data_IF_274437207700
#
_entry.id   IF_274437207700
#
_cell.length_a   1.000
_cell.length_b   1.000
_cell.length_c   1.000
_cell.angle_alpha   90.00
_cell.angle_beta   90.00
_cell.angle_gamma   90.00
#
_symmetry.space_group_name_H-M   'P 1'
#
loop_
_entity.id
_entity.type
_entity.pdbx_description
1 polymer ?
#
# COMPACT_ATOMS: atom_id res chain seq x y z
N UNK A 1 17.34 -33.97 -7.48
CA UNK A 1 16.48 -33.14 -6.79
C UNK A 1 14.97 -33.16 -7.30
N UNK A 2 13.89 -33.41 -6.86
CA UNK A 2 12.72 -33.45 -6.71
C UNK A 2 12.14 -32.33 -7.15
N UNK A 3 10.84 -31.93 -7.99
CA UNK A 3 10.45 -30.69 -8.45
C UNK A 3 10.27 -29.95 -7.51
N UNK A 4 9.72 -29.99 -6.15
CA UNK A 4 9.65 -28.85 -5.37
C UNK A 4 11.19 -28.45 -5.08
N UNK A 5 11.88 -29.21 -5.19
CA UNK A 5 13.27 -28.37 -4.92
C UNK A 5 13.28 -27.28 -6.03
N UNK A 6 13.24 -27.67 -7.13
CA UNK A 6 13.90 -26.72 -8.38
C UNK A 6 12.70 -25.51 -8.05
N UNK A 7 11.81 -25.76 -8.15
CA UNK A 7 10.90 -24.74 -7.64
C UNK A 7 11.30 -23.43 -6.57
N UNK A 8 11.59 -24.74 -5.51
CA UNK A 8 12.26 -23.35 -4.38
C UNK A 8 13.29 -22.79 -5.18
N UNK A 9 14.55 -23.36 -5.55
CA UNK A 9 15.72 -22.61 -5.90
C UNK A 9 15.32 -21.92 -6.90
N UNK A 10 14.84 -21.70 -7.90
CA UNK A 10 14.38 -20.98 -8.98
C UNK A 10 13.65 -19.53 -8.26
N UNK A 11 12.99 -20.02 -7.46
CA UNK A 11 12.44 -18.07 -6.83
C UNK A 11 13.11 -18.25 -5.67
N UNK A 12 13.91 -18.76 -4.75
CA UNK A 12 15.00 -18.41 -4.09
C UNK A 12 15.99 -17.69 -4.81
N UNK A 13 16.91 -17.85 -5.75
CA UNK A 13 17.33 -17.23 -7.01
C UNK A 13 17.03 -15.80 -6.89
N UNK A 14 16.06 -15.50 -7.67
CA UNK A 14 15.17 -14.83 -8.01
C UNK A 14 15.32 -13.52 -6.79
N UNK A 15 14.88 -14.05 -5.57
CA UNK A 15 14.81 -12.99 -4.59
C UNK A 15 15.56 -12.19 -4.16
N UNK A 16 17.14 -12.67 -4.49
CA UNK A 16 18.46 -12.73 -3.86
C UNK A 16 18.89 -10.95 -4.71
N UNK A 17 18.27 -10.50 -6.15
CA UNK A 17 18.53 -9.56 -7.42
C UNK A 17 17.10 -8.77 -7.32
N UNK A 18 16.14 -8.95 -6.63
CA UNK A 18 14.97 -8.44 -6.53
C UNK A 18 15.26 -6.78 -6.29
N UNK A 19 15.08 -5.75 -6.77
CA UNK A 19 14.87 -4.41 -5.97
C UNK A 19 13.68 -3.57 -6.73
N UNK A 20 12.48 -4.03 -7.32
CA UNK A 20 11.79 -3.20 -8.19
C UNK A 20 10.72 -3.41 -7.63
N UNK A 21 10.12 -4.27 -6.46
CA UNK A 21 9.16 -4.18 -5.74
C UNK A 21 8.72 -4.17 -4.23
N UNK A 22 7.91 -3.76 -3.76
CA UNK A 22 7.85 -3.14 -2.11
C UNK A 22 7.22 -4.16 -1.50
N UNK A 23 8.77 -5.42 -1.56
CA UNK A 23 8.13 -6.30 -0.61
C UNK A 23 9.65 -7.04 0.17
N UNK A 24 9.41 -6.58 1.44
CA UNK A 24 10.50 -6.99 2.52
C UNK A 24 11.23 -8.19 2.28
N UNK A 25 11.87 -7.77 2.67
CA UNK A 25 12.76 -10.32 2.53
C UNK A 25 13.59 -10.52 4.24
N UNK A 26 13.57 -9.29 5.08
CA UNK A 26 14.07 -9.63 6.80
C UNK A 26 12.86 -10.37 7.15
N UNK A 27 11.88 -11.12 6.72
CA UNK A 27 10.62 -12.10 7.77
C UNK A 27 10.95 -13.51 7.64
N UNK A 28 10.96 -13.85 8.67
CA UNK A 28 10.59 -15.37 8.74
C UNK A 28 9.60 -16.01 10.15
N UNK A 29 8.97 -16.64 9.18
CA UNK A 29 7.62 -17.36 10.00
C UNK A 29 7.77 -19.15 9.71
N UNK A 30 9.02 -19.14 10.15
CA UNK A 30 9.15 -20.91 10.48
C UNK A 30 8.50 -21.48 11.34
N UNK A 31 8.61 -20.79 12.34
CA UNK A 31 7.66 -21.16 13.37
C UNK A 31 5.99 -21.46 13.60
N UNK A 32 5.58 -20.46 12.44
CA UNK A 32 4.15 -21.29 11.70
C UNK A 32 3.55 -22.18 11.15
N UNK A 33 4.98 -22.98 10.60
CA UNK A 33 4.61 -24.12 10.08
C UNK A 33 3.77 -25.41 10.80
N UNK A 34 3.47 -25.70 11.95
CA UNK A 34 2.47 -26.17 12.38
C UNK A 34 1.06 -26.07 11.71
N UNK A 35 0.63 -24.96 11.87
CA UNK A 35 -0.59 -24.21 11.17
C UNK A 35 -0.64 -24.14 10.04
N UNK A 36 0.03 -24.56 9.08
CA UNK A 36 -0.38 -25.24 7.63
C UNK A 36 -1.23 -26.49 7.26
N UNK A 37 -1.30 -27.19 8.66
CA UNK A 37 -1.86 -28.26 8.74
C UNK A 37 -3.36 -28.17 9.12
N UNK A 38 -3.84 -27.06 9.80
CA UNK A 38 -5.19 -26.72 10.03
C UNK A 38 -5.95 -25.80 8.55
N UNK A 39 -7.18 -25.81 8.83
CA UNK A 39 -7.96 -24.74 8.14
C UNK A 39 -8.60 -24.11 8.95
N UNK A 40 -7.85 -22.94 8.80
CA UNK A 40 -8.27 -21.76 9.99
C UNK A 40 -9.03 -20.45 8.92
N UNK A 41 -10.04 -20.47 9.56
CA UNK A 41 -11.15 -19.31 8.80
C UNK A 41 -11.54 -18.43 9.76
N UNK A 42 -11.38 -17.26 9.68
CA UNK A 42 -12.13 -15.63 10.22
C UNK A 42 -12.93 -15.50 9.41
N UNK A 43 -14.25 -16.29 9.30
CA UNK A 43 -15.63 -16.09 9.16
C UNK A 43 -16.23 -15.00 9.36
N UNK A 44 -16.81 -13.79 8.45
CA UNK A 44 -17.69 -12.86 9.13
C UNK A 44 -17.46 -11.32 9.73
N UNK A 45 -17.84 -11.07 10.51
CA UNK A 45 -16.71 -9.79 11.24
C UNK A 45 -16.17 -10.13 12.63
N UNK A 46 -14.72 -9.13 12.52
CA UNK A 46 -13.43 -9.91 13.04
C UNK A 46 -14.10 -9.28 15.04
N UNK A 47 -15.12 -8.80 15.05
CA UNK A 47 -15.42 -8.20 15.82
C UNK A 47 -16.67 -9.03 16.91
N UNK A 48 -16.56 -10.22 16.17
CA UNK A 48 -17.80 -11.11 16.49
C UNK A 48 -17.41 -12.83 16.48
N UNK A 49 -17.86 -13.26 17.46
CA UNK A 49 -17.69 -14.73 17.38
C UNK A 49 -18.57 -15.12 16.32
N UNK A 50 -18.03 -16.21 15.87
CA UNK A 50 -19.18 -17.11 15.01
C UNK A 50 -19.02 -18.30 15.40
N UNK A 51 -20.20 -19.60 14.98
CA UNK A 51 -20.65 -20.76 15.56
C UNK A 51 -18.72 -21.66 14.99
N UNK A 52 -18.28 -20.99 14.13
CA UNK A 52 -16.95 -21.86 13.84
C UNK A 52 -15.56 -21.01 14.49
N UNK A 53 -15.26 -22.05 15.84
CA UNK A 53 -14.20 -21.54 16.38
C UNK A 53 -13.09 -22.24 15.95
N UNK A 54 -12.36 -22.51 14.80
CA UNK A 54 -11.02 -22.36 14.13
C UNK A 54 -10.64 -21.15 13.15
N UNK A 55 -10.59 -20.28 13.65
CA UNK A 55 -10.01 -18.65 13.43
C UNK A 55 -8.90 -18.13 14.02
N UNK A 56 -8.46 -17.48 14.10
CA UNK A 56 -7.49 -16.29 14.45
C UNK A 56 -8.52 -14.95 14.66
N UNK A 57 -9.51 -14.62 15.04
CA UNK A 57 -10.06 -13.05 15.24
C UNK A 57 -9.15 -12.45 16.34
N UNK A 58 -9.02 -13.09 17.22
CA UNK A 58 -8.38 -12.45 18.54
C UNK A 58 -6.78 -11.38 18.30
N UNK A 59 -6.29 -12.65 17.22
CA UNK A 59 -5.05 -11.76 16.55
C UNK A 59 -5.01 -10.81 15.23
N UNK A 60 -6.69 -10.86 14.64
CA UNK A 60 -7.04 -10.07 14.12
C UNK A 60 -7.48 -8.63 14.32
N UNK A 61 -8.13 -8.78 16.04
CA UNK A 61 -8.48 -7.57 16.81
C UNK A 61 -7.18 -6.58 17.07
N UNK A 62 -6.22 -7.52 17.64
CA UNK A 62 -5.11 -7.17 18.16
C UNK A 62 -4.56 -6.29 16.81
N UNK A 63 -4.17 -6.75 15.23
CA UNK A 63 -3.41 -6.17 14.86
C UNK A 63 -4.73 -5.01 14.18
N UNK A 64 -5.73 -4.79 14.27
CA UNK A 64 -6.93 -3.41 13.81
C UNK A 64 -6.29 -2.53 14.92
N UNK A 65 -6.46 -2.69 16.30
CA UNK A 65 -6.35 -2.04 17.28
C UNK A 65 -4.65 -1.29 17.41
N UNK A 66 -3.93 -2.35 16.87
CA UNK A 66 -2.28 -1.33 16.27
C UNK A 66 -2.64 -0.22 15.62
N UNK A 67 -3.35 -0.86 14.45
CA UNK A 67 -3.28 -0.05 13.29
C UNK A 67 -4.03 1.08 13.19
N UNK A 68 -5.05 0.66 14.19
CA UNK A 68 -5.96 2.14 14.55
C UNK A 68 -5.10 3.20 15.49
N UNK A 69 -4.27 2.67 16.27
CA UNK A 69 -3.38 3.47 16.96
C UNK A 69 -2.37 4.33 15.91
N UNK A 70 -1.70 3.77 14.84
CA UNK A 70 -0.92 4.19 14.33
C UNK A 70 -1.41 5.29 13.18
N UNK A 71 -2.79 5.07 12.88
CA UNK A 71 -3.30 6.40 12.02
C UNK A 71 -4.67 7.12 12.83
N UNK A 72 -3.76 7.34 13.89
CA UNK A 72 -4.54 8.20 15.57
C UNK A 72 -5.74 8.30 15.40
N UNK A 73 -6.65 6.59 15.83
CA UNK A 73 -7.82 7.08 16.02
C UNK A 73 -7.59 5.42 17.15
N UNK A 74 -8.91 5.06 17.36
CA UNK A 74 -9.36 3.48 18.54
C UNK A 74 -10.59 2.99 17.67
N UNK A 75 -10.60 2.01 18.21
CA UNK A 75 -11.50 0.94 18.13
C UNK A 75 -13.23 1.99 17.87
N UNK A 76 -13.07 2.67 18.75
CA UNK A 76 -14.77 3.04 19.37
C UNK A 76 -14.90 3.66 17.80
N UNK A 77 -14.23 4.37 17.44
CA UNK A 77 -14.58 5.49 16.35
C UNK A 77 -14.40 4.82 14.47
N UNK A 78 -13.23 3.88 14.42
CA UNK A 78 -12.80 2.74 13.38
C UNK A 78 -13.05 1.48 13.97
N UNK A 79 -13.21 0.92 12.53
CA UNK A 79 -13.48 -0.66 12.12
C UNK A 79 -12.60 -1.33 11.26
N UNK A 80 -12.38 -2.14 11.28
CA UNK A 80 -11.26 -2.53 10.23
C UNK A 80 -11.24 -4.19 10.16
N UNK A 81 -10.79 -4.84 8.98
CA UNK A 81 -10.32 -6.45 9.18
C UNK A 81 -8.89 -6.63 8.23
N UNK A 82 -8.33 -7.75 8.23
CA UNK A 82 -7.61 -7.99 7.51
C UNK A 82 -8.13 -8.53 5.97
N UNK A 83 -7.41 -7.96 5.34
CA UNK A 83 -7.83 -8.34 3.52
C UNK A 83 -7.13 -9.66 2.80
N UNK A 84 -7.06 -9.58 1.53
CA UNK A 84 -6.28 -10.49 0.75
C UNK A 84 -5.05 -9.61 0.30
N UNK A 85 -5.23 -7.73 0.46
CA UNK A 85 -4.17 -7.12 0.12
C UNK A 85 -4.98 -6.11 -0.46
N UNK A 86 -4.16 -4.67 -0.63
CA UNK A 86 -4.39 -3.49 -0.31
C UNK A 86 -5.35 -3.31 -2.11
N UNK A 87 -5.81 -4.21 -2.75
CA UNK A 87 -6.87 -4.22 -4.11
C UNK A 87 -8.02 -4.36 -3.39
N UNK A 88 -8.13 -5.17 -2.37
CA UNK A 88 -9.24 -5.76 -1.85
C UNK A 88 -9.99 -4.45 -0.52
N UNK A 89 -8.75 -3.98 0.08
CA UNK A 89 -8.77 -2.75 1.30
C UNK A 89 -9.56 -1.35 0.03
N UNK A 90 -8.84 -1.10 -0.75
CA UNK A 90 -9.09 -0.11 -1.73
C UNK A 90 -10.98 -0.23 -1.79
N UNK A 91 -10.95 -1.40 -2.78
CA UNK A 91 -12.53 -2.20 -3.22
C UNK A 91 -13.46 -1.67 -2.09
N UNK A 92 -13.10 -1.71 -0.61
CA UNK A 92 -14.37 -1.64 0.54
C UNK A 92 -14.16 -0.26 0.49
N UNK A 93 -13.52 0.19 1.12
CA UNK A 93 -13.00 1.84 1.09
C UNK A 93 -14.22 2.51 -0.65
N UNK A 94 -14.08 2.26 -1.48
CA UNK A 94 -14.87 1.88 -2.53
C UNK A 94 -16.27 2.22 -2.48
N UNK A 95 -16.16 0.16 -1.80
CA UNK A 95 -17.76 -0.38 -1.79
C UNK A 95 -18.27 1.12 -0.36
N UNK A 96 -17.84 1.26 0.04
CA UNK A 96 -18.67 1.82 1.51
C UNK A 96 -19.11 3.65 0.74
N UNK A 97 -17.82 3.86 0.44
CA UNK A 97 -18.59 5.47 -0.50
C UNK A 97 -19.17 5.32 -0.97
N UNK A 98 -19.57 4.58 -2.12
CA UNK A 98 -20.57 4.45 -3.28
C UNK A 98 -22.12 3.79 -1.83
N UNK A 99 -21.76 3.01 -0.99
CA UNK A 99 -23.29 3.22 -0.06
C UNK A 99 -23.25 4.47 0.38
N UNK A 100 -22.59 5.14 0.82
CA UNK A 100 -22.76 6.60 1.27
C UNK A 100 -23.41 7.57 0.73
N UNK A 101 -22.78 7.81 -0.75
CA UNK A 101 -22.69 8.51 -1.68
C UNK A 101 -23.28 7.84 -3.20
N UNK A 102 -24.76 7.29 -3.15
CA UNK A 102 -24.37 6.40 -4.71
C UNK A 102 -24.48 6.85 -6.06
N UNK A 103 -24.31 8.63 -6.07
CA UNK A 103 -24.66 9.52 -7.26
C UNK A 103 -23.41 10.21 -7.85
N UNK A 104 -22.23 9.77 -6.31
CA UNK A 104 -20.94 10.43 -6.38
C UNK A 104 -20.20 10.06 -7.40
N UNK A 105 -19.42 11.37 -7.75
CA UNK A 105 -18.05 10.70 -8.84
C UNK A 105 -16.68 10.52 -7.86
N UNK A 106 -16.38 9.91 -8.47
CA UNK A 106 -14.69 9.68 -8.07
C UNK A 106 -13.84 10.19 -9.07
N UNK A 107 -12.57 11.59 -7.70
CA UNK A 107 -11.71 11.60 -8.13
C UNK A 107 -10.27 11.13 -8.08
N UNK A 108 -9.56 10.78 -9.21
CA UNK A 108 -8.25 9.91 -8.87
C UNK A 108 -7.41 10.41 -9.78
N UNK A 109 -5.95 10.36 -9.42
CA UNK A 109 -4.73 11.04 -10.13
C UNK A 109 -4.53 9.89 -11.38
N UNK A 110 -3.98 10.20 -12.28
CA UNK A 110 -3.46 9.76 -13.34
C UNK A 110 -2.12 8.39 -13.00
N UNK A 111 -1.24 8.70 -11.66
CA UNK A 111 -0.48 8.04 -10.71
C UNK A 111 -1.06 6.91 -10.20
N UNK A 112 -2.54 6.67 -9.95
CA UNK A 112 -2.94 6.42 -9.09
C UNK A 112 -2.85 4.49 -9.17
N UNK A 113 -2.57 3.63 -8.73
CA UNK A 113 -2.83 1.73 -9.29
C UNK A 113 -3.51 1.20 -10.15
N UNK A 114 -3.23 0.89 -10.91
CA UNK A 114 -4.29 0.48 -11.73
C UNK A 114 -5.01 -0.75 -11.50
N UNK A 115 -5.18 -1.42 -10.31
CA UNK A 115 -6.21 -2.24 -9.79
C UNK A 115 -7.29 -1.10 -9.45
N UNK A 116 -7.39 0.25 -9.03
CA UNK A 116 -8.29 1.11 -9.06
C UNK A 116 -9.65 1.21 -10.08
N UNK A 117 -9.16 1.37 -11.42
CA UNK A 117 -9.90 1.40 -12.48
C UNK A 117 -10.75 0.21 -12.43
N UNK A 118 -9.79 -0.89 -12.45
CA UNK A 118 -10.58 -2.37 -12.20
C UNK A 118 -11.94 -1.91 -10.91
N UNK A 119 -11.55 -1.42 -9.67
CA UNK A 119 -12.60 -1.27 -8.81
C UNK A 119 -13.55 -0.47 -9.12
N UNK A 120 -13.44 0.08 -9.84
CA UNK A 120 -14.25 1.24 -10.23
C UNK A 120 -14.99 1.18 -11.02
N UNK A 121 -14.70 0.16 -11.98
CA UNK A 121 -15.63 -0.96 -12.93
C UNK A 121 -16.23 -1.96 -12.28
N UNK A 122 -16.01 -2.62 -11.00
CA UNK A 122 -16.94 -3.65 -10.65
C UNK A 122 -17.56 -2.89 -9.83
N UNK A 123 -17.35 -1.93 -9.14
CA UNK A 123 -18.57 -1.58 -8.33
C UNK A 123 -19.55 -0.30 -9.16
N UNK A 124 -19.23 0.07 -10.81
CA UNK A 124 -19.94 0.86 -11.70
C UNK A 124 -19.93 1.95 -11.20
N UNK A 125 -18.85 2.81 -10.52
CA UNK A 125 -18.96 3.85 -9.87
C UNK A 125 -18.73 5.14 -11.09
N UNK A 126 -19.01 6.32 -11.73
CA UNK A 126 -18.74 7.09 -11.91
C UNK A 126 -17.71 7.73 -11.58
N UNK A 127 -16.60 8.34 -12.55
CA UNK A 127 -15.07 8.65 -11.60
C UNK A 127 -14.57 9.34 -12.79
N UNK A 128 -13.93 10.52 -12.91
CA UNK A 128 -12.85 11.34 -13.17
C UNK A 128 -11.34 11.53 -13.01
N UNK A 129 -10.65 10.89 -13.80
CA UNK A 129 -9.10 10.64 -13.56
C UNK A 129 -8.35 12.16 -13.49
N UNK A 130 -7.83 12.80 -12.50
CA UNK A 130 -6.68 14.05 -12.48
C UNK A 130 -5.77 13.82 -12.76
N UNK A 131 -4.98 14.92 -13.43
CA UNK A 131 -3.39 15.04 -14.16
C UNK A 131 -2.69 14.63 -12.33
N UNK A 132 -1.22 14.12 -12.94
CA UNK A 132 -0.58 14.07 -11.46
C UNK A 132 0.35 15.03 -12.32
N UNK A 133 1.27 15.42 -11.09
CA UNK A 133 1.92 16.16 -11.06
C UNK A 133 3.82 15.28 -11.50
N UNK A 134 4.61 16.28 -12.07
CA UNK A 134 6.21 15.73 -12.60
C UNK A 134 6.42 14.78 -11.42
N UNK A 135 6.34 14.86 -10.26
CA UNK A 135 6.67 13.93 -9.06
C UNK A 135 5.84 12.74 -8.45
N UNK A 136 4.80 12.71 -9.66
CA UNK A 136 3.56 11.91 -9.26
C UNK A 136 2.44 11.99 -8.26
N UNK A 137 2.29 13.37 -7.74
CA UNK A 137 1.90 13.84 -6.45
C UNK A 137 0.27 14.27 -7.84
N UNK A 138 -1.15 14.17 -7.32
CA UNK A 138 -2.33 14.84 -8.06
C UNK A 138 -1.87 16.36 -7.94
N UNK A 139 -2.53 16.67 -9.24
CA UNK A 139 -2.22 18.04 -9.83
C UNK A 139 -3.60 19.11 -9.28
N UNK A 140 -3.49 19.46 -8.21
CA UNK A 140 -4.65 20.25 -7.17
C UNK A 140 -5.82 20.95 -8.39
N UNK A 141 -4.22 21.85 -9.28
CA UNK A 141 -5.38 22.76 -10.37
C UNK A 141 -6.40 22.34 -11.33
N UNK A 142 -5.86 21.07 -11.75
CA UNK A 142 -6.77 20.06 -12.42
C UNK A 142 -7.94 19.85 -11.76
N UNK A 143 -7.40 19.49 -10.39
CA UNK A 143 -8.72 18.95 -9.60
C UNK A 143 -9.92 20.23 -9.57
N UNK A 144 -9.30 21.39 -8.85
CA UNK A 144 -10.24 22.21 -8.76
C UNK A 144 -10.84 22.51 -10.00
N UNK A 145 -10.09 22.46 -11.92
CA UNK A 145 -10.86 22.93 -12.51
C UNK A 145 -12.40 22.11 -12.95
N UNK A 146 -12.10 20.67 -12.74
CA UNK A 146 -12.78 19.64 -12.59
C UNK A 146 -14.35 19.84 -11.65
N UNK A 147 -13.50 20.04 -10.37
CA UNK A 147 -14.63 20.43 -9.06
C UNK A 147 -15.47 21.42 -9.93
N UNK A 148 -14.80 22.56 -10.12
CA UNK A 148 -15.73 24.07 -10.24
C UNK A 148 -17.29 23.60 -11.07
N UNK A 149 -17.15 23.00 -11.64
CA UNK A 149 -17.91 22.48 -12.85
C UNK A 149 -18.76 21.11 -12.68
N UNK A 150 -18.85 20.72 -11.39
CA UNK A 150 -19.34 19.35 -10.94
C UNK A 150 -19.59 19.49 -9.07
N UNK A 151 -19.54 20.75 -8.82
CA UNK A 151 -19.98 21.28 -7.39
C UNK A 151 -21.19 20.52 -6.47
N UNK A 152 -22.23 19.90 -7.61
CA UNK A 152 -23.54 19.66 -7.17
C UNK A 152 -23.81 18.64 -7.04
N UNK A 153 -22.63 17.50 -7.14
CA UNK A 153 -22.59 16.20 -7.20
C UNK A 153 -21.71 15.84 -6.18
N UNK A 154 -22.21 14.53 -5.04
CA UNK A 154 -21.67 14.32 -4.42
C UNK A 154 -20.06 13.99 -4.46
N UNK A 155 -18.89 13.82 -4.03
CA UNK A 155 -17.17 13.53 -4.20
C UNK A 155 -16.78 12.50 -3.68
N UNK A 156 -16.04 11.85 -3.76
CA UNK A 156 -14.97 10.72 -3.37
C UNK A 156 -14.03 11.03 -3.64
N UNK A 157 -12.95 11.21 -2.88
CA UNK A 157 -11.67 11.54 -3.08
C UNK A 157 -10.47 10.31 -2.98
N UNK A 158 -10.09 9.63 -3.68
CA UNK A 158 -9.24 8.48 -3.71
C UNK A 158 -7.38 9.18 -3.94
N UNK A 159 -7.34 9.54 -2.81
CA UNK A 159 -5.58 9.73 -2.49
C UNK A 159 -4.74 8.72 -2.34
N UNK A 160 -4.10 8.71 -3.20
CA UNK A 160 -2.53 7.92 -3.25
C UNK A 160 -1.52 8.44 -1.59
N UNK A 161 -1.30 7.51 -0.96
CA UNK A 161 -0.25 7.98 -0.18
C UNK A 161 1.05 6.26 0.06
N UNK A 162 1.80 7.33 -1.40
CA UNK A 162 2.87 6.65 -1.92
C UNK A 162 2.38 5.92 -3.03
N UNK A 163 2.18 6.42 -4.16
CA UNK A 163 1.81 6.16 -6.40
C UNK A 163 3.10 5.42 -6.21
N UNK A 164 2.39 4.30 -7.05
CA UNK A 164 3.96 2.80 -7.26
C UNK A 164 5.34 3.27 -7.91
N UNK A 165 5.23 4.49 -9.21
CA UNK A 165 6.16 4.81 -9.42
C UNK A 165 7.23 5.35 -9.42
N UNK A 166 6.78 6.80 -8.16
CA UNK A 166 7.57 7.65 -6.92
C UNK A 166 7.52 7.66 -6.02
N UNK A 167 6.29 6.84 -5.27
CA UNK A 167 6.21 7.16 -3.82
C UNK A 167 5.50 8.48 -3.49
N UNK A 168 4.99 9.60 -4.45
CA UNK A 168 4.82 10.41 -3.90
C UNK A 168 3.23 10.49 -3.25
N UNK A 169 3.29 11.59 -2.60
CA UNK A 169 2.08 11.90 -1.47
C UNK A 169 0.72 12.72 -1.46
N UNK A 170 -0.19 12.44 -1.75
CA UNK A 170 -1.26 13.60 -2.47
C UNK A 170 -1.72 14.25 -1.36
N UNK A 171 -1.57 15.51 -1.45
CA UNK A 171 -1.96 16.62 -0.15
C UNK A 171 -3.12 16.48 0.37
N UNK A 172 -3.96 16.29 1.37
CA UNK A 172 -5.33 16.23 1.79
C UNK A 172 -5.38 17.80 2.25
N UNK A 173 -4.25 18.58 2.75
CA UNK A 173 -5.01 19.62 2.94
C UNK A 173 -5.65 20.64 1.45
N UNK A 174 -4.55 20.30 0.74
CA UNK A 174 -5.64 20.95 -0.59
C UNK A 174 -6.47 20.39 -1.14
N UNK A 175 -6.87 19.64 -0.82
CA UNK A 175 -7.82 18.98 -1.18
C UNK A 175 -9.09 19.38 -0.35
N UNK A 176 -9.12 19.34 0.90
CA UNK A 176 -9.93 20.33 2.41
C UNK A 176 -10.16 21.54 1.65
N UNK A 177 -8.62 22.04 1.04
CA UNK A 177 -8.87 23.91 0.71
C UNK A 177 -9.90 24.03 -0.30
N UNK A 178 -9.80 23.00 -1.45
CA UNK A 178 -10.86 23.30 -2.79
C UNK A 178 -12.22 22.43 -2.18
N UNK A 179 -12.69 21.89 -1.20
CA UNK A 179 -13.95 20.96 -0.63
C UNK A 179 -14.28 22.64 -0.26
N UNK A 180 -13.69 22.96 0.49
CA UNK A 180 -14.10 24.31 1.30
C UNK A 180 -14.31 25.58 0.24
N UNK A 181 -13.54 25.64 -0.83
CA UNK A 181 -13.44 27.07 -1.46
C UNK A 181 -14.69 26.53 -2.43
N UNK A 182 -15.14 25.54 -3.04
CA UNK A 182 -16.23 25.36 -3.60
C UNK A 182 -17.58 24.72 -2.29
N UNK A 183 -17.57 25.05 -1.46
CA UNK A 183 -18.48 24.41 -0.64
C UNK A 183 -19.01 23.06 -1.00
N UNK A 184 -18.65 21.74 -1.26
CA UNK A 184 -18.83 20.56 -1.75
C UNK A 184 -19.36 19.99 -0.15
N UNK A 185 -20.18 19.84 0.01
CA UNK A 185 -21.28 19.45 1.30
C UNK A 185 -21.05 17.95 1.72
N UNK A 186 -21.25 16.91 0.58
CA UNK A 186 -21.53 15.53 0.51
C UNK A 186 -20.18 14.79 0.00
N UNK A 187 -19.24 14.57 1.03
CA UNK A 187 -18.18 13.61 0.21
C UNK A 187 -17.51 12.85 1.04
N UNK A 188 -16.35 12.23 0.51
CA UNK A 188 -16.24 11.09 1.31
C UNK A 188 -14.67 10.86 0.70
N UNK A 189 -13.59 10.73 1.84
CA UNK A 189 -11.88 10.39 1.69
C UNK A 189 -11.43 9.44 1.89
N UNK A 190 -11.31 8.37 0.98
CA UNK A 190 -10.42 7.47 0.68
C UNK A 190 -8.81 7.96 1.06
N UNK A 191 -7.81 7.11 1.28
CA UNK A 191 -6.89 7.04 1.24
C UNK A 191 -5.82 5.82 0.85
N UNK A 192 -5.66 5.27 -0.24
CA UNK A 192 -4.62 4.44 -0.66
C UNK A 192 -3.50 4.30 0.08
N UNK A 193 -2.97 3.70 0.95
CA UNK A 193 -1.63 4.19 2.11
C UNK A 193 -1.08 2.80 1.58
N UNK A 194 -1.29 1.74 0.69
CA UNK A 194 -1.00 0.36 0.41
C UNK A 194 0.56 0.12 0.84
N UNK A 195 1.30 1.09 0.67
CA UNK A 195 2.73 0.91 0.19
C UNK A 195 3.22 2.01 2.01
N UNK A 196 2.78 3.37 2.28
CA UNK A 196 3.36 4.45 3.41
C UNK A 196 2.49 3.85 4.35
N UNK A 197 1.49 3.15 4.58
CA UNK A 197 0.10 2.98 5.66
C UNK A 197 0.95 2.91 6.99
N UNK A 198 2.45 1.62 6.95
CA UNK A 198 3.40 1.79 7.58
C UNK A 198 4.02 2.02 7.89
N UNK A 199 4.62 3.23 7.18
CA UNK A 199 5.74 3.91 7.16
C UNK A 199 5.60 5.46 7.65
N UNK A 200 4.63 6.12 7.09
CA UNK A 200 4.08 7.64 7.05
C UNK A 200 3.67 7.64 8.44
N UNK A 201 3.63 7.40 9.36
CA UNK A 201 3.20 7.20 10.66
C UNK A 201 4.60 7.41 11.32
N UNK A 202 5.83 7.28 10.81
CA UNK A 202 7.10 7.46 11.42
C UNK A 202 7.81 8.22 11.01
N UNK A 203 7.73 8.86 9.94
CA UNK A 203 8.42 10.16 9.06
C UNK A 203 7.90 11.43 9.62
N UNK A 204 9.64 11.93 9.56
CA UNK A 204 9.31 13.60 9.87
C UNK A 204 9.60 14.92 8.22
N UNK A 205 8.71 15.75 8.28
CA UNK A 205 7.89 15.68 9.03
C UNK A 205 6.37 14.25 8.81
N UNK A 206 5.46 13.96 9.24
CA UNK A 206 4.29 13.40 9.03
C UNK A 206 3.43 13.44 8.13
N UNK A 207 2.64 12.52 7.09
CA UNK A 207 2.21 13.05 6.01
C UNK A 207 0.72 13.53 6.11
N UNK A 208 -0.37 14.63 6.38
CA UNK A 208 -1.44 14.10 6.90
C UNK A 208 -2.56 13.17 5.95
N UNK A 209 -2.95 12.19 6.29
CA UNK A 209 -3.65 11.00 5.90
C UNK A 209 -4.46 10.38 6.65
N UNK A 210 -4.10 10.51 7.51
CA UNK A 210 -4.74 9.31 8.79
C UNK A 210 -6.46 9.99 9.30
N UNK A 211 -6.60 9.51 10.09
CA UNK A 211 -8.33 9.64 10.64
C UNK A 211 -8.07 10.50 11.55
N UNK A 212 -7.66 11.33 12.28
CA UNK A 212 -7.34 12.78 12.95
C UNK A 212 -7.54 13.69 11.91
N UNK A 213 -7.02 13.59 10.58
CA UNK A 213 -7.03 14.45 9.51
C UNK A 213 -8.81 14.31 8.85
N UNK A 214 -9.64 13.75 9.17
CA UNK A 214 -10.91 13.78 8.94
C UNK A 214 -11.28 12.36 7.70
N UNK A 215 -9.92 11.67 7.32
CA UNK A 215 -10.31 11.03 6.50
C UNK A 215 -11.35 9.74 6.86
N UNK A 216 -11.96 9.24 5.48
CA UNK A 216 -13.29 8.49 6.29
C UNK A 216 -12.56 6.69 5.99
N UNK A 217 -11.82 6.06 5.08
CA UNK A 217 -11.11 5.06 5.07
C UNK A 217 -9.50 4.96 4.51
N UNK A 218 -8.79 3.75 5.24
CA UNK A 218 -7.53 4.01 4.63
C UNK A 218 -6.98 2.73 4.41
N UNK A 219 -6.66 1.57 3.14
CA UNK A 219 -6.12 0.92 2.61
C UNK A 219 -4.38 0.42 2.73
N UNK A 220 -4.34 -0.39 3.42
CA UNK A 220 -2.41 -0.51 3.93
C UNK A 220 -2.20 -2.15 2.65
N UNK A 221 -1.42 -2.45 2.78
CA UNK A 221 -0.81 -3.61 2.13
C UNK A 221 0.15 -4.17 3.28
N UNK A 222 -0.11 -5.20 3.71
CA UNK A 222 0.64 -6.05 5.12
C UNK A 222 2.06 -6.49 4.56
N UNK A 223 2.05 -7.05 3.17
CA UNK A 223 2.83 -8.11 2.45
C UNK A 223 3.68 -7.15 2.42
N UNK A 224 4.05 -5.82 1.87
CA UNK A 224 4.72 -5.05 1.74
C UNK A 224 5.94 -4.81 2.69
N UNK A 225 5.55 -3.44 3.33
CA UNK A 225 6.76 -3.45 4.27
C UNK A 225 6.96 -3.79 5.57
N UNK A 226 5.94 -4.75 6.10
CA UNK A 226 5.89 -5.73 7.20
C UNK A 226 6.19 -6.99 6.77
N UNK A 227 5.96 -7.77 5.71
CA UNK A 227 6.84 -8.62 4.84
C UNK A 227 5.77 -9.96 5.55
N UNK A 228 5.80 -10.78 4.68
CA UNK A 228 5.38 -12.04 4.42
C UNK A 228 5.05 -13.02 3.40
N UNK A 229 5.17 -14.40 3.92
CA UNK A 229 4.76 -15.61 2.47
C UNK A 229 3.01 -15.13 1.87
N UNK A 230 2.13 -14.56 1.99
CA UNK A 230 1.27 -14.52 1.49
C UNK A 230 0.40 -13.29 1.50
N UNK A 231 0.12 -12.57 0.27
CA UNK A 231 -0.26 -11.20 -0.12
C UNK A 231 -1.34 -11.28 1.11
N UNK A 232 -1.45 -9.75 1.60
CA UNK A 232 -2.58 -9.96 2.96
C UNK A 232 -2.29 -8.34 2.49
N UNK A 233 -4.02 -7.42 3.35
CA UNK A 233 -3.95 -5.86 3.78
C UNK A 233 -4.60 -6.03 4.77
N UNK A 234 -4.70 -4.24 5.16
CA UNK A 234 -5.40 -4.29 6.15
C UNK A 234 -6.36 -3.30 5.81
N UNK A 235 -7.61 -3.01 5.71
CA UNK A 235 -8.72 -1.70 5.54
C UNK A 235 -9.33 -1.27 7.04
N UNK A 236 -9.10 0.01 6.99
CA UNK A 236 -9.58 0.47 8.25
C UNK A 236 -10.62 1.77 7.61
N UNK A 237 -11.81 1.99 8.48
CA UNK A 237 -12.88 2.92 7.86
C UNK A 237 -13.68 3.48 9.36
N UNK A 238 -13.99 4.41 9.14
CA UNK A 238 -14.64 4.80 10.09
C UNK A 238 -15.87 4.12 10.55
N UNK A 239 -16.40 3.42 11.52
CA UNK A 239 -17.56 2.88 12.03
C UNK A 239 -18.69 3.34 11.55
N UNK A 240 -19.51 4.39 11.44
CA UNK A 240 -20.46 4.85 10.61
C UNK A 240 -20.93 4.27 9.60
N UNK A 241 -19.57 4.14 8.57
CA UNK A 241 -20.19 3.48 7.04
C UNK A 241 -19.65 1.74 6.88
N UNK A 242 -19.51 1.23 7.97
CA UNK A 242 -19.44 0.01 8.21
C UNK A 242 -20.90 -0.50 8.63
N UNK A 243 -21.26 0.57 8.98
CA UNK A 243 -22.71 -0.03 10.07
C UNK A 243 -24.06 0.13 8.97
N UNK A 244 -24.08 1.12 7.61
CA UNK A 244 -24.82 1.04 6.20
C UNK A 244 -24.79 -0.11 6.31
N UNK A 245 -23.87 -1.42 5.75
CA UNK A 245 -23.88 -2.86 5.03
C UNK A 245 -23.78 -3.66 6.26
N UNK A 246 -23.86 -3.28 7.37
CA UNK A 246 -24.21 -4.71 8.36
C UNK A 246 -24.84 -5.57 8.32
N UNK A 247 -25.01 -6.66 7.92
CA UNK A 247 -26.15 -7.70 7.98
C UNK A 247 -25.88 -8.88 8.33
N UNK A 248 -27.04 -9.44 9.04
CA UNK A 248 -27.12 -10.25 10.65
C UNK A 248 -26.87 -11.83 9.28
N UNK A 249 -26.30 -13.08 9.48
CA UNK A 249 -26.17 -14.13 8.90
C UNK A 249 -26.36 -15.18 9.84
N UNK A 250 -28.03 -15.72 10.24
CA UNK A 250 -28.23 -16.10 11.01
C UNK A 250 -27.21 -17.84 11.42
N UNK A 251 -26.99 -18.59 9.91
CA UNK A 251 -26.20 -19.48 10.08
C UNK A 251 -24.35 -19.27 10.64
N UNK A 252 -24.10 -18.68 10.07
CA UNK A 252 -22.75 -18.01 10.76
C UNK A 252 -22.59 -17.76 12.44
N UNK A 253 -23.71 -17.19 12.55
CA UNK A 253 -23.88 -16.51 13.80
C UNK A 253 -23.35 -15.33 14.13
N UNK A 254 -22.99 -14.53 13.01
CA UNK A 254 -22.33 -13.14 13.14
C UNK A 254 -23.02 -12.11 11.89
N UNK A 255 -22.22 -11.05 11.62
CA UNK A 255 -22.63 -9.82 11.06
C UNK A 255 -21.94 -10.17 9.81
N UNK A 256 -22.38 -10.01 8.36
CA UNK A 256 -21.50 -9.82 7.24
C UNK A 256 -21.15 -8.52 7.17
N UNK A 257 -19.99 -8.20 7.19
CA UNK A 257 -19.44 -6.98 6.98
C UNK A 257 -18.18 -6.59 6.15
N UNK A 258 -17.90 -7.87 5.71
CA UNK A 258 -16.84 -8.08 4.73
C UNK A 258 -16.50 -8.44 3.03
N UNK A 259 -16.21 -8.19 2.56
CA UNK A 259 -15.89 -8.09 1.20
C UNK A 259 -16.22 -9.85 0.54
N UNK A 260 -15.13 -10.98 1.45
CA UNK A 260 -15.07 -11.90 1.43
C UNK A 260 -16.08 -12.77 2.97
N UNK A 261 -16.81 -13.58 2.36
CA UNK A 261 -17.19 -14.41 3.49
C UNK A 261 -16.59 -15.38 4.39
N UNK A 262 -15.56 -15.91 3.63
CA UNK A 262 -14.61 -16.78 4.29
C UNK A 262 -12.91 -15.90 4.16
N UNK A 263 -12.05 -15.76 5.25
CA UNK A 263 -11.40 -15.35 5.40
C UNK A 263 -10.15 -15.64 5.79
N UNK A 264 -9.23 -15.51 5.18
CA UNK A 264 -7.49 -16.24 5.58
C UNK A 264 -6.88 -16.20 7.06
N UNK A 265 -7.01 -16.75 7.74
CA UNK A 265 -6.62 -16.71 9.51
C UNK A 265 -4.85 -16.91 9.86
N UNK A 266 -4.34 -17.06 8.44
CA UNK A 266 -2.57 -17.19 8.74
C UNK A 266 -2.26 -15.82 9.11
N UNK A 267 -3.38 -15.10 8.08
CA UNK A 267 -2.47 -13.47 7.53
C UNK A 267 -2.41 -12.83 8.73
N UNK A 268 -3.61 -13.08 9.68
CA UNK A 268 -3.69 -12.04 11.15
C UNK A 268 -2.84 -12.38 11.69
N UNK A 269 -2.30 -13.88 11.70
CA UNK A 269 -1.74 -14.26 12.62
C UNK A 269 -0.24 -14.19 12.37
N UNK A 270 0.44 -13.65 10.83
CA UNK A 270 1.50 -13.47 10.59
C UNK A 270 1.52 -11.64 11.26
N UNK A 271 0.83 -11.45 10.77
CA UNK A 271 0.60 -9.45 11.13
C UNK A 271 0.69 -8.77 12.59
N UNK A 272 0.33 -10.29 13.52
CA UNK A 272 -0.03 -10.02 14.75
C UNK A 272 1.41 -10.54 15.62
N UNK A 273 2.40 -11.44 15.18
CA UNK A 273 3.47 -11.99 14.99
C UNK A 273 4.47 -10.63 14.77
N UNK A 274 4.41 -10.29 14.07
CA UNK A 274 5.23 -9.15 13.39
C UNK A 274 4.84 -7.86 14.47
N UNK A 275 3.56 -7.68 14.78
CA UNK A 275 3.59 -6.14 15.89
C UNK A 275 3.90 -6.63 17.15
N UNK A 276 3.37 -7.94 17.62
CA UNK A 276 4.34 -8.34 18.86
C UNK A 276 6.02 -8.36 19.01
N UNK A 277 6.88 -8.56 17.62
CA UNK A 277 7.94 -8.79 17.82
C UNK A 277 8.18 -7.23 17.70
N UNK A 278 7.70 -6.36 16.92
CA UNK A 278 8.82 -5.03 16.70
C UNK A 278 7.91 -3.73 17.42
N UNK A 279 6.59 -3.90 17.44
CA UNK A 279 5.76 -2.67 18.08
C UNK A 279 5.94 -1.29 16.61
N UNK A 280 5.53 -0.22 17.15
CA UNK A 280 6.24 1.10 16.76
C UNK A 280 7.45 1.22 16.75
N UNK A 281 8.61 0.94 17.78
CA UNK A 281 9.90 1.37 17.81
C UNK A 281 10.69 0.75 16.37
N UNK A 282 10.33 -0.75 16.20
CA UNK A 282 10.82 -1.83 15.22
C UNK A 282 10.45 -1.12 13.82
N UNK A 283 9.03 -0.29 13.60
CA UNK A 283 8.53 -0.11 12.52
C UNK A 283 9.58 1.16 12.25
N UNK A 284 10.05 1.86 13.37
CA UNK A 284 10.27 3.69 13.77
C UNK A 284 11.70 3.32 13.01
N UNK A 285 12.45 1.80 12.81
CA UNK A 285 13.77 1.87 13.02
C UNK A 285 14.10 1.45 11.57
N UNK A 286 12.96 0.14 10.99
CA UNK A 286 12.98 -0.01 10.00
C UNK A 286 12.86 0.88 8.76
N UNK A 287 11.98 1.97 8.78
CA UNK A 287 11.75 3.28 8.05
C UNK A 287 12.93 4.47 7.97
N UNK A 288 13.63 4.34 8.85
CA UNK A 288 15.02 4.73 9.18
C UNK A 288 15.95 4.15 8.50
N UNK A 289 16.31 2.79 8.15
CA UNK A 289 17.21 2.26 7.79
C UNK A 289 17.28 2.04 6.05
N UNK A 290 15.74 1.79 5.96
CA UNK A 290 15.45 2.01 4.87
C UNK A 290 15.86 3.23 4.05
N UNK A 291 15.48 4.40 4.35
CA UNK A 291 15.58 5.84 4.68
C UNK A 291 17.35 6.02 4.25
N UNK A 292 17.67 5.59 5.08
CA UNK A 292 19.74 5.57 4.92
C UNK A 292 19.93 4.78 3.79
N UNK A 293 19.58 3.86 3.46
CA UNK A 293 19.44 2.96 1.92
C UNK A 293 19.06 4.19 0.60
N UNK A 294 18.02 4.51 0.80
CA UNK A 294 17.39 5.02 -0.04
C UNK A 294 17.92 6.61 -0.78
N UNK A 295 18.29 7.13 0.60
CA UNK A 295 19.44 8.47 0.07
C UNK A 295 21.43 7.75 -0.38
N UNK A 296 21.44 6.61 0.28
CA UNK A 296 22.74 6.58 -0.48
C UNK A 296 22.88 6.04 -1.75
N UNK A 297 21.57 5.46 -2.32
CA UNK A 297 21.42 4.59 -3.59
C UNK A 297 21.13 5.88 -4.33
N UNK A 298 20.49 6.81 -4.16
CA UNK A 298 20.46 8.09 -5.27
C UNK A 298 21.78 8.82 -5.19
N UNK A 299 22.54 8.99 -3.81
CA UNK A 299 24.07 9.75 -4.01
C UNK A 299 24.71 9.09 -4.98
N UNK A 300 24.95 7.73 -4.77
CA UNK A 300 25.83 6.84 -5.68
C UNK A 300 25.32 6.75 -7.24
N UNK A 301 23.82 6.50 -7.60
CA UNK A 301 23.70 7.10 -9.08
C UNK A 301 24.30 7.91 -9.35
N UNK A 302 23.79 9.22 -8.75
CA UNK A 302 24.23 10.64 -9.25
C UNK A 302 25.75 10.47 -9.81
N UNK A 303 26.42 10.15 -8.70
CA UNK A 303 27.51 10.28 -9.06
C UNK A 303 28.24 9.01 -10.03
N UNK A 304 27.80 8.49 -10.00
CA UNK A 304 28.21 7.80 -11.45
C UNK A 304 27.44 7.99 -12.77
N UNK A 305 26.63 9.27 -13.16
CA UNK A 305 26.05 10.13 -13.96
C UNK A 305 25.07 9.28 -14.10
N UNK A 306 24.12 8.63 -13.59
CA UNK A 306 22.61 8.25 -13.72
C UNK A 306 21.59 8.81 -13.19
N UNK A 307 20.61 9.88 -13.97
CA UNK A 307 20.15 10.97 -13.07
C UNK A 307 19.25 9.89 -12.27
N UNK A 308 19.02 10.47 -10.96
CA UNK A 308 18.42 9.48 -10.03
C UNK A 308 17.80 10.68 -8.88
N UNK A 309 16.35 10.12 -8.50
CA UNK A 309 15.89 11.26 -7.60
C UNK A 309 14.73 10.47 -6.22
N UNK A 310 14.43 11.14 -5.71
CA UNK A 310 12.86 10.34 -4.81
C UNK A 310 12.48 11.56 -4.31
N UNK A 311 11.17 11.51 -3.97
CA UNK A 311 9.99 12.34 -3.11
C UNK A 311 10.49 12.30 -1.85
N UNK A 312 10.20 13.60 -0.63
CA UNK A 312 10.92 13.37 0.31
C UNK A 312 10.78 12.44 1.01
N UNK A 313 11.90 12.12 1.77
CA UNK A 313 11.65 10.98 2.81
C UNK A 313 11.33 9.60 2.16
N UNK A 314 11.00 9.39 0.82
CA UNK A 314 10.70 8.09 -0.04
C UNK A 314 11.62 7.00 0.11
N UNK A 315 11.48 5.98 0.24
CA UNK A 315 12.06 4.46 -0.07
C UNK A 315 12.39 4.05 -1.25
N UNK A 316 11.39 5.13 -2.26
CA UNK A 316 11.99 4.61 -3.64
C UNK A 316 12.38 5.33 -4.32
N UNK A 317 13.50 5.30 -5.10
CA UNK A 317 14.92 5.96 -5.51
C UNK A 317 14.08 5.78 -7.18
N UNK A 318 13.80 6.93 -7.77
CA UNK A 318 13.71 6.69 -9.11
C UNK A 318 14.83 7.14 -9.83
N UNK A 319 14.90 6.36 -11.40
CA UNK A 319 15.96 6.33 -11.96
C UNK A 319 15.78 6.45 -13.29
N UNK A 320 16.64 7.04 -14.48
CA UNK A 320 16.79 6.85 -15.48
C UNK A 320 16.74 5.24 -15.81
N UNK A 321 15.63 4.84 -16.76
CA UNK A 321 15.70 3.64 -17.26
C UNK A 321 16.70 2.85 -17.91
N UNK A 322 17.19 1.92 -17.01
CA UNK A 322 18.54 1.42 -17.53
C UNK A 322 18.11 0.11 -18.63
N UNK A 323 19.13 0.09 -19.90
CA UNK A 323 18.43 -1.49 -20.06
C UNK A 323 17.70 -2.66 -19.98
N UNK A 324 17.22 -3.59 -20.92
CA UNK A 324 16.09 -4.12 -20.62
C UNK A 324 16.68 -5.35 -20.02
N UNK A 325 17.87 -5.47 -20.29
CA UNK A 325 18.97 -6.61 -18.81
C UNK A 325 18.52 -6.23 -17.94
N UNK A 326 19.36 -5.11 -17.60
CA UNK A 326 19.53 -4.59 -16.00
C UNK A 326 18.05 -4.77 -15.66
N UNK A 327 17.09 -4.55 -16.52
CA UNK A 327 15.82 -4.40 -15.84
C UNK A 327 15.10 -5.59 -15.48
N UNK A 328 15.18 -6.68 -16.02
CA UNK A 328 15.44 -7.88 -16.25
C UNK A 328 16.17 -8.98 -14.80
N UNK A 329 17.28 -8.21 -14.62
CA UNK A 329 18.01 -8.61 -13.62
C UNK A 329 17.94 -8.59 -12.35
N UNK A 330 17.24 -7.47 -12.43
CA UNK A 330 17.22 -6.66 -10.85
C UNK A 330 15.42 -6.41 -10.74
N UNK A 331 14.54 -6.87 -11.77
CA UNK A 331 13.02 -7.32 -11.88
C UNK A 331 12.60 -5.66 -11.30
N UNK A 332 13.07 -4.80 -11.99
CA UNK A 332 12.68 -3.18 -11.71
C UNK A 332 11.52 -3.22 -12.16
N UNK A 333 10.52 -2.25 -11.69
CA UNK A 333 9.37 -1.78 -12.14
C UNK A 333 9.38 -0.38 -13.15
N UNK A 334 9.37 -0.50 -14.20
CA UNK A 334 9.66 0.73 -15.39
C UNK A 334 8.13 1.06 -15.97
N UNK A 335 8.66 2.01 -16.44
CA UNK A 335 7.28 3.31 -17.21
C UNK A 335 7.79 4.44 -17.96
N UNK A 336 7.83 4.27 -19.19
CA UNK A 336 8.37 4.92 -19.77
C UNK A 336 9.79 5.21 -19.72
N UNK A 337 10.59 6.39 -19.43
CA UNK A 337 11.62 6.51 -19.63
C UNK A 337 12.31 6.45 -18.26
N UNK A 338 11.49 6.22 -17.11
CA UNK A 338 11.62 6.02 -15.86
C UNK A 338 12.06 4.35 -15.57
N UNK A 339 12.75 4.04 -14.40
CA UNK A 339 12.44 3.20 -13.35
C UNK A 339 12.42 2.73 -12.07
N UNK A 340 12.57 1.89 -11.20
CA UNK A 340 12.82 2.93 -9.85
C UNK A 340 13.56 1.21 -9.20
N UNK A 341 14.22 1.64 -7.75
CA UNK A 341 14.74 0.99 -6.93
C UNK A 341 13.75 1.36 -5.66
N UNK A 342 13.31 0.19 -4.72
CA UNK A 342 12.40 0.38 -4.12
C UNK A 342 13.31 -0.37 -2.65
N UNK A 343 13.85 0.66 -1.38
CA UNK A 343 14.86 0.05 -0.52
C UNK A 343 13.92 -0.41 0.71
N UNK A 344 13.70 -1.56 0.43
CA UNK A 344 12.83 -2.63 1.44
C UNK A 344 13.47 -2.92 2.66
N UNK A 345 13.36 -3.24 3.54
CA UNK A 345 13.65 -4.15 4.74
C UNK A 345 14.30 -5.13 4.02
N UNK A 346 15.32 -5.78 4.65
CA UNK A 346 15.82 -6.85 4.15
C UNK A 346 17.12 -6.51 3.18
N UNK A 347 16.99 -5.14 2.27
CA UNK A 347 18.07 -5.28 1.40
C UNK A 347 19.49 -4.71 1.98
N UNK A 348 19.89 -5.14 1.75
CA UNK A 348 21.26 -5.07 1.97
C UNK A 348 22.14 -3.88 1.12
N UNK A 349 23.71 -3.00 1.59
CA UNK A 349 24.53 -2.28 1.41
C UNK A 349 25.09 -2.86 0.22
N UNK A 350 25.54 -3.99 0.59
CA UNK A 350 25.87 -4.73 -0.88
C UNK A 350 25.18 -5.43 -1.85
N UNK A 351 24.23 -5.39 -1.91
CA UNK A 351 23.22 -5.66 -3.05
C UNK A 351 23.46 -4.67 -3.67
N UNK A 352 22.86 -3.45 -3.40
CA UNK A 352 22.88 -2.14 -4.38
C UNK A 352 24.16 -1.56 -4.63
N UNK A 353 25.57 -2.20 -3.94
CA UNK A 353 26.70 -2.05 -4.92
C UNK A 353 26.89 -2.97 -6.31
N UNK A 354 26.55 -4.15 -5.84
CA UNK A 354 26.60 -4.80 -7.03
C UNK A 354 25.80 -4.33 -8.13
N UNK A 355 24.32 -3.98 -7.90
CA UNK A 355 23.71 -3.10 -8.82
C UNK A 355 24.10 -1.68 -9.38
N UNK A 356 24.51 -1.11 -8.34
CA UNK A 356 25.73 0.23 -9.15
C UNK A 356 27.06 -0.45 -10.08
N UNK A 357 27.52 -1.34 -10.04
CA UNK A 357 28.61 -1.78 -10.73
C UNK A 357 28.05 -2.56 -11.82
N UNK A 358 27.01 -2.71 -11.68
CA UNK A 358 26.73 -3.53 -13.15
C UNK A 358 26.23 -2.44 -14.19
N UNK A 359 24.96 -1.44 -13.44
CA UNK A 359 25.04 -0.21 -14.27
C UNK A 359 26.27 0.91 -14.82
N UNK A 360 27.34 0.98 -14.10
CA UNK A 360 28.94 1.40 -14.41
C UNK A 360 29.21 0.67 -15.35
N UNK A 361 29.47 -0.64 -15.61
CA UNK A 361 29.54 -1.18 -17.46
C UNK A 361 28.54 -1.26 -18.08
N UNK A 362 27.37 -0.81 -18.13
CA UNK A 362 26.39 -0.64 -19.20
C UNK A 362 27.02 0.81 -19.44
N UNK A 363 27.25 1.60 -18.30
CA UNK A 363 27.67 3.53 -19.39
C UNK A 363 28.39 2.98 -20.01
N UNK A 364 29.65 2.64 -19.58
CA UNK A 364 31.50 2.53 -20.08
C UNK A 364 31.07 1.70 -21.25
N UNK A 365 30.47 0.27 -21.44
CA UNK A 365 30.04 -0.10 -23.12
C UNK A 365 28.85 0.75 -24.15
N UNK A 366 28.07 1.78 -23.42
CA UNK A 366 27.20 2.76 -24.16
C UNK A 366 28.30 3.63 -24.87
N UNK A 367 29.14 4.28 -23.53
CA UNK A 367 30.57 5.74 -24.16
C UNK A 367 31.52 4.83 -25.07
N UNK A 368 31.93 3.13 -25.09
CA UNK A 368 32.76 2.83 -25.99
C UNK A 368 32.04 2.53 -27.27
N UNK A 369 30.71 2.09 -27.58
CA UNK A 369 30.17 2.11 -28.45
C UNK A 369 29.55 3.38 -29.31
N UNK A 370 29.93 4.66 -28.75
CA UNK A 370 29.86 5.94 -29.32
C UNK A 370 30.56 6.35 -30.15
N UNK A 371 32.17 6.00 -29.34
CA UNK A 371 33.18 6.54 -30.23
C UNK A 371 33.79 5.42 -31.42
#
# INVERSE_FOLDING_TARGET
MNEIDQIYNRISENTNTFLGYPLAKDFSYKEFAPFLDLCINNVGDPESDSTLAIDTKDQERECISFFADILSSNTKDTWGYVTNGGTEGNLYGLYLARESYPDAVVYYSESTHYSVKKNLHLLNINNIVVRSQDNGEMDYDDLEQILMLRRDKPAIFFLNIGTTMTEAVDKLDEVKRIIKKYAIKDYYIHCDAAFLGTIAPFVTPKPKFDFSEGVDSIAISGHKFIGGPIPCGIVMVKRKHRDRIANSVSYVGTLDTTITGSRNGLTPLFLWAFIKKHGKEGLKNRVKESQELAAYLEMELNKIGVKAWRNNEALTVVLEKPSKEICKKYQLASEENIAHVICMPGIKKEQLNVFLEDLKKELAEILCALV
#
